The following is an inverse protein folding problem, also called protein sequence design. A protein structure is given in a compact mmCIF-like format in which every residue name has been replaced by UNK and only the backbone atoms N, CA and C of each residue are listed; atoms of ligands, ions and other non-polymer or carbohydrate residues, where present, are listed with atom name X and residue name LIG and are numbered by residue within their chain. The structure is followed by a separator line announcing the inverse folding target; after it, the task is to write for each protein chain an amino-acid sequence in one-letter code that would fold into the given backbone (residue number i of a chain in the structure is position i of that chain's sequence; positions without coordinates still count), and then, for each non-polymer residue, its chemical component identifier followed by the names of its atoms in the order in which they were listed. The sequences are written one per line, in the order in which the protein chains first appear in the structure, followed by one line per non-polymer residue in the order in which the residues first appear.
data_IF_259846776550
#
_entry.id   IF_259846776550
#
_cell.length_a   1.000
_cell.length_b   1.000
_cell.length_c   1.000
_cell.angle_alpha   90.00
_cell.angle_beta   90.00
_cell.angle_gamma   90.00
#
_symmetry.space_group_name_H-M   'P 1'
#
loop_
_entity.id
_entity.type
_entity.pdbx_description
1 polymer ?
#
# COMPACT_ATOMS: atom_id res chain seq x y z
N UNK A 1 -20.35 -10.45 5.24
CA UNK A 1 -20.63 -8.81 5.15
C UNK A 1 -18.45 -8.63 5.42
N UNK A 2 -18.35 -8.33 6.55
CA UNK A 2 -16.78 -8.23 6.87
C UNK A 2 -15.83 -8.78 6.04
N UNK A 3 -16.12 -10.03 5.95
CA UNK A 3 -14.71 -10.37 5.64
C UNK A 3 -14.85 -10.40 3.52
N UNK A 4 -15.58 -10.09 3.24
CA UNK A 4 -15.87 -9.47 2.21
C UNK A 4 -15.10 -7.95 1.49
N UNK A 5 -15.38 -7.31 2.89
CA UNK A 5 -14.61 -5.69 2.79
C UNK A 5 -13.03 -6.07 2.81
N UNK A 6 -13.12 -7.25 3.84
CA UNK A 6 -11.16 -7.51 4.16
C UNK A 6 -10.94 -7.82 3.19
N UNK A 7 -11.10 -9.00 2.36
CA UNK A 7 -10.49 -9.35 1.15
C UNK A 7 -10.30 -8.52 -0.18
N UNK A 8 -10.79 -6.98 -0.10
CA UNK A 8 -11.30 -6.19 -0.94
C UNK A 8 -9.51 -5.70 -0.95
N UNK A 9 -8.78 -5.55 -2.41
CA UNK A 9 -7.66 -5.12 -2.61
C UNK A 9 -8.07 -3.58 -2.71
N UNK A 10 -8.90 -2.64 -2.76
CA UNK A 10 -9.34 -1.83 -3.41
C UNK A 10 -9.73 -1.01 -2.47
N UNK A 11 -9.74 -1.23 -1.27
CA UNK A 11 -10.56 -0.68 0.16
C UNK A 11 -9.10 0.26 0.56
N UNK A 12 -9.48 1.66 0.50
CA UNK A 12 -8.40 2.94 0.77
C UNK A 12 -8.95 3.09 2.51
N UNK A 13 -7.46 2.67 3.29
CA UNK A 13 -7.55 2.35 4.41
C UNK A 13 -6.10 3.71 4.77
N UNK A 14 -6.41 3.85 6.02
CA UNK A 14 -5.02 4.88 6.85
C UNK A 14 -3.65 3.96 6.68
N UNK A 15 -3.47 3.07 7.25
CA UNK A 15 -2.72 1.69 7.49
C UNK A 15 -3.45 0.16 7.76
N UNK A 16 -2.41 -0.59 7.42
CA UNK A 16 -3.10 -2.20 7.35
C UNK A 16 -2.97 -2.40 9.28
N UNK A 17 -1.93 -1.77 9.80
CA UNK A 17 -2.28 -1.58 11.39
C UNK A 17 -3.42 -0.96 11.73
N UNK A 18 -3.73 0.39 11.55
CA UNK A 18 -5.33 0.95 12.17
C UNK A 18 -6.55 -0.18 11.74
N UNK A 19 -6.50 -0.64 10.77
CA UNK A 19 -7.33 -2.10 10.09
C UNK A 19 -7.12 -2.86 11.33
N UNK A 20 -6.25 -3.66 11.63
CA UNK A 20 -6.00 -4.44 12.42
C UNK A 20 -6.26 -4.29 14.18
N UNK A 21 -6.28 -2.61 14.58
CA UNK A 21 -6.84 -2.02 15.74
C UNK A 21 -8.07 -2.26 15.84
N UNK A 22 -9.06 -2.16 14.26
CA UNK A 22 -10.36 -1.86 14.72
C UNK A 22 -10.87 -3.10 14.88
N UNK A 23 -10.65 -4.00 13.87
CA UNK A 23 -10.96 -5.67 14.34
C UNK A 23 -10.58 -6.43 15.08
N UNK A 24 -9.81 -5.93 16.34
CA UNK A 24 -9.76 -6.45 17.64
C UNK A 24 -10.52 -5.41 18.56
N UNK A 25 -10.43 -4.09 18.22
CA UNK A 25 -11.91 -3.16 19.29
C UNK A 25 -13.77 -3.95 18.77
N UNK A 26 -13.52 -4.59 17.68
CA UNK A 26 -14.26 -4.80 17.21
C UNK A 26 -14.84 -6.19 17.46
N UNK A 27 -13.83 -7.13 17.73
CA UNK A 27 -13.99 -8.25 18.60
C UNK A 27 -14.44 -8.49 20.07
N UNK A 28 -13.39 -7.79 20.78
CA UNK A 28 -13.67 -6.98 21.83
C UNK A 28 -15.41 -6.82 22.09
N UNK A 29 -15.59 -6.20 21.21
CA UNK A 29 -17.25 -5.13 21.78
C UNK A 29 -17.99 -5.92 21.75
N UNK A 30 -18.00 -6.76 20.28
CA UNK A 30 -18.78 -7.36 19.65
C UNK A 30 -19.55 -8.70 19.91
N UNK A 31 -18.25 -9.77 20.23
CA UNK A 31 -18.48 -11.11 20.38
C UNK A 31 -17.16 -11.78 21.28
N UNK A 32 -16.98 -10.93 22.53
CA UNK A 32 -16.29 -11.57 23.59
C UNK A 32 -16.56 -12.89 23.68
N UNK A 33 -17.34 -13.54 23.74
CA UNK A 33 -17.36 -15.01 23.90
C UNK A 33 -16.45 -15.64 22.90
N UNK A 34 -16.85 -15.25 21.94
CA UNK A 34 -16.58 -15.85 20.41
C UNK A 34 -15.51 -15.29 20.17
N UNK A 35 -14.38 -14.84 20.42
CA UNK A 35 -13.17 -13.70 20.29
C UNK A 35 -12.27 -14.84 19.51
N UNK A 36 -12.22 -16.12 19.97
CA UNK A 36 -11.28 -16.58 19.49
C UNK A 36 -11.78 -17.35 18.05
N UNK A 37 -13.28 -17.54 18.24
CA UNK A 37 -13.82 -18.10 16.78
C UNK A 37 -13.67 -17.09 15.97
N UNK A 38 -13.88 -15.97 15.83
CA UNK A 38 -13.61 -15.04 14.82
C UNK A 38 -12.40 -14.14 14.83
N UNK A 39 -11.63 -14.21 15.69
CA UNK A 39 -9.97 -14.13 15.14
C UNK A 39 -9.82 -15.02 14.53
N UNK A 40 -9.68 -15.98 14.58
CA UNK A 40 -9.80 -17.12 13.55
C UNK A 40 -9.90 -16.51 12.25
N UNK A 41 -10.71 -16.45 12.55
CA UNK A 41 -11.64 -15.99 11.11
C UNK A 41 -10.98 -15.34 10.22
N UNK A 42 -10.87 -14.00 11.16
CA UNK A 42 -10.83 -12.53 10.58
C UNK A 42 -9.25 -12.16 10.22
N UNK A 43 -8.50 -12.31 11.54
CA UNK A 43 -6.77 -12.35 11.33
C UNK A 43 -6.03 -12.73 9.54
N UNK A 44 -6.33 -14.10 9.13
CA UNK A 44 -6.14 -14.13 8.09
C UNK A 44 -6.15 -13.09 6.68
N UNK A 45 -7.16 -12.03 7.28
CA UNK A 45 -7.33 -11.29 6.07
C UNK A 45 -7.24 -10.12 6.47
N UNK A 46 -5.85 -9.64 6.89
CA UNK A 46 -5.12 -8.92 7.95
C UNK A 46 -3.74 -8.87 7.09
N UNK A 47 -3.35 -7.93 6.30
CA UNK A 47 -2.09 -8.21 5.40
C UNK A 47 -0.92 -7.79 6.36
N UNK A 48 -0.75 -8.74 6.96
CA UNK A 48 0.76 -8.44 8.05
C UNK A 48 2.07 -8.19 7.34
N UNK A 49 1.80 -8.69 5.86
CA UNK A 49 3.30 -7.83 5.21
C UNK A 49 3.69 -6.48 5.45
N UNK A 50 2.25 -5.89 5.69
CA UNK A 50 2.24 -4.20 5.72
C UNK A 50 2.48 -3.20 6.64
N UNK A 51 2.30 -4.25 8.09
CA UNK A 51 2.39 -3.70 9.27
C UNK A 51 4.38 -3.15 9.16
N UNK A 52 4.17 -1.92 10.11
CA UNK A 52 6.12 -1.59 10.45
C UNK A 52 6.49 -2.51 11.52
N UNK A 53 7.38 -2.86 11.42
CA UNK A 53 8.25 -3.89 12.18
C UNK A 53 8.32 -3.95 13.72
N UNK A 54 7.56 -2.48 14.42
CA UNK A 54 7.53 -2.17 15.27
C UNK A 54 5.75 -2.65 16.01
N UNK A 55 4.70 -2.33 14.83
CA UNK A 55 3.98 -2.76 14.53
C UNK A 55 3.80 -4.50 15.23
N UNK A 56 4.12 -5.37 14.15
CA UNK A 56 4.32 -6.35 14.12
C UNK A 56 4.83 -7.23 15.38
N UNK A 57 5.97 -6.00 15.83
CA UNK A 57 6.62 -6.87 17.42
C UNK A 57 4.95 -6.27 18.32
N UNK A 58 4.30 -5.73 18.36
CA UNK A 58 3.30 -5.41 19.07
C UNK A 58 2.05 -6.59 18.72
N UNK A 59 1.92 -6.51 17.42
CA UNK A 59 0.93 -8.14 17.31
C UNK A 59 1.32 -9.33 17.89
N UNK A 60 2.58 -9.70 18.02
CA UNK A 60 3.43 -10.78 18.46
C UNK A 60 3.04 -11.07 20.10
N UNK A 61 2.77 -10.24 21.08
CA UNK A 61 2.02 -9.78 22.65
C UNK A 61 0.94 -9.61 22.37
N UNK A 62 -0.08 -9.06 21.61
CA UNK A 62 -1.47 -8.98 21.56
C UNK A 62 -2.26 -10.08 22.13
N UNK A 63 -1.95 -11.20 22.02
CA UNK A 63 -2.96 -12.66 21.88
C UNK A 63 -1.80 -13.29 23.10
N UNK A 64 -1.30 -13.14 24.21
CA UNK A 64 -0.58 -13.72 25.35
C UNK A 64 -1.23 -14.85 26.02
N UNK A 65 -2.59 -14.10 26.15
CA UNK A 65 -3.55 -14.76 26.64
C UNK A 65 -3.97 -15.89 26.13
N UNK A 66 -4.50 -15.96 24.43
CA UNK A 66 -4.90 -16.86 23.86
C UNK A 66 -4.16 -17.87 23.16
N UNK A 67 -3.81 -19.04 23.25
CA UNK A 67 -2.72 -19.94 23.06
C UNK A 67 -3.00 -19.89 21.29
N UNK A 68 -4.43 -19.96 20.92
CA UNK A 68 -4.82 -20.53 19.90
C UNK A 68 -4.29 -19.02 18.35
N UNK A 69 -5.26 -18.20 18.93
CA UNK A 69 -4.92 -16.74 18.22
C UNK A 69 -3.63 -16.39 18.20
N UNK A 70 -2.66 -17.40 19.26
CA UNK A 70 -1.31 -16.50 19.24
C UNK A 70 -0.61 -17.25 18.40
N UNK A 71 -0.42 -18.89 18.00
CA UNK A 71 0.22 -19.95 17.13
C UNK A 71 -0.57 -18.94 15.63
N UNK A 72 -1.47 -18.31 15.49
CA UNK A 72 -1.95 -18.02 13.93
C UNK A 72 -1.48 -17.09 14.06
N UNK A 73 -1.54 -15.99 15.16
CA UNK A 73 -0.51 -14.88 14.36
C UNK A 73 0.76 -14.90 14.47
N UNK A 74 1.58 -15.51 14.98
CA UNK A 74 2.59 -16.20 14.72
C UNK A 74 3.36 -16.35 13.46
N UNK A 75 1.91 -17.42 12.91
CA UNK A 75 2.17 -17.94 11.79
C UNK A 75 2.47 -16.99 11.09
N UNK A 76 1.30 -16.51 10.93
CA UNK A 76 1.09 -14.99 10.02
C UNK A 76 2.41 -13.79 9.61
N UNK A 77 2.89 -14.20 11.28
CA UNK A 77 3.98 -12.87 11.12
C UNK A 77 5.33 -13.29 10.32
N UNK A 78 5.44 -14.57 10.68
CA UNK A 78 6.63 -15.37 9.99
C UNK A 78 6.37 -15.07 8.84
N UNK A 79 5.28 -15.62 7.73
CA UNK A 79 4.95 -15.40 6.76
C UNK A 79 5.12 -13.53 5.99
N UNK A 80 5.05 -12.96 7.12
CA UNK A 80 5.12 -11.49 6.84
C UNK A 80 6.99 -10.97 6.38
N UNK A 81 7.62 -11.50 7.36
CA UNK A 81 9.11 -11.53 7.90
C UNK A 81 9.40 -12.20 6.37
N UNK A 82 9.51 -13.66 6.20
CA UNK A 82 9.40 -13.94 4.98
C UNK A 82 9.34 -12.87 3.51
N UNK A 83 8.61 -12.30 3.56
CA UNK A 83 7.97 -11.93 2.32
C UNK A 83 8.96 -10.38 2.67
N UNK A 84 9.05 -9.87 3.90
CA UNK A 84 9.85 -8.58 3.84
C UNK A 84 11.34 -9.09 2.99
N UNK A 85 11.64 -10.10 3.13
CA UNK A 85 13.21 -10.20 3.01
C UNK A 85 13.32 -10.81 1.37
N UNK A 86 12.13 -12.03 1.25
CA UNK A 86 12.44 -12.14 -0.35
C UNK A 86 11.26 -11.65 -1.45
N UNK A 87 10.71 -10.89 -0.91
CA UNK A 87 10.09 -10.66 -2.50
C UNK A 87 10.76 -9.39 -3.18
N UNK A 88 12.01 -8.72 -2.68
CA UNK A 88 12.90 -8.13 -4.00
C UNK A 88 13.44 -9.19 -4.65
N UNK A 89 13.87 -10.04 -4.39
CA UNK A 89 14.48 -11.10 -4.75
C UNK A 89 13.61 -12.34 -5.24
N UNK A 90 12.53 -12.07 -5.56
CA UNK A 90 11.24 -12.93 -6.03
C UNK A 90 11.69 -13.70 -7.71
N UNK A 91 12.39 -12.65 -8.18
CA UNK A 91 12.72 -12.91 -9.85
C UNK A 91 14.14 -13.94 -9.65
N UNK A 92 14.95 -14.13 -8.81
CA UNK A 92 16.12 -14.64 -8.60
C UNK A 92 15.76 -16.20 -7.87
N UNK A 93 14.86 -16.01 -7.20
CA UNK A 93 14.64 -17.60 -6.43
C UNK A 93 13.04 -18.00 -6.78
N UNK A 94 12.95 -19.12 -6.52
CA UNK A 94 11.43 -19.92 -7.45
C UNK A 94 10.49 -20.10 -6.30
N UNK A 95 10.20 -18.56 -6.03
CA UNK A 95 8.72 -18.34 -4.48
C UNK A 95 7.87 -17.39 -5.55
N UNK A 96 6.44 -17.93 -4.90
CA UNK A 96 5.35 -17.03 -5.55
C UNK A 96 5.20 -16.07 -4.41
N UNK A 97 4.36 -14.91 -4.42
CA UNK A 97 3.55 -14.20 -3.74
C UNK A 97 2.57 -13.41 -3.87
N UNK A 98 2.12 -14.23 -4.90
CA UNK A 98 0.65 -13.98 -5.52
C UNK A 98 -0.58 -13.97 -4.99
N UNK A 99 -0.72 -14.45 -3.91
CA UNK A 99 -1.29 -14.38 -2.76
C UNK A 99 -2.01 -13.00 -2.12
N UNK A 100 -3.60 -12.90 -1.96
CA UNK A 100 -4.01 -12.07 -1.44
C UNK A 100 -3.15 -10.77 -0.61
N UNK A 101 -3.08 -11.96 0.54
CA UNK A 101 -1.83 -11.85 1.56
C UNK A 101 -0.60 -11.11 1.30
N UNK A 102 -0.30 -11.22 0.42
CA UNK A 102 0.67 -10.05 0.00
C UNK A 102 0.30 -9.11 -0.67
N UNK A 103 -0.38 -8.70 -1.22
CA UNK A 103 -0.88 -7.60 -2.18
C UNK A 103 -1.43 -6.59 -0.88
N UNK A 104 -0.75 -5.23 -1.47
CA UNK A 104 -0.98 -4.44 -1.09
C UNK A 104 -3.07 -3.28 -1.10
N UNK A 105 -3.69 -3.12 0.06
CA UNK A 105 -4.37 -2.61 -0.14
C UNK A 105 -4.17 -0.60 -0.20
N UNK A 106 -5.40 -0.17 -0.60
CA UNK A 106 -5.42 1.25 -1.37
C UNK A 106 -4.80 2.50 0.70
N UNK A 107 -3.03 2.27 0.72
CA UNK A 107 -3.18 2.90 1.96
C UNK A 107 -2.60 4.33 2.06
N UNK A 108 -3.23 5.76 2.74
CA UNK A 108 -2.61 6.70 2.04
C UNK A 108 -1.70 6.89 3.35
N UNK A 109 -1.19 6.28 4.17
CA UNK A 109 -0.13 6.15 4.92
C UNK A 109 0.67 4.91 5.09
N UNK A 110 1.17 4.76 3.69
CA UNK A 110 2.42 3.51 4.09
C UNK A 110 4.01 3.69 4.67
N UNK A 111 4.21 2.96 5.30
CA UNK A 111 5.68 2.91 6.22
C UNK A 111 6.39 2.08 6.21
N UNK A 112 6.32 0.82 4.84
CA UNK A 112 6.97 -0.18 4.52
C UNK A 112 7.81 -0.02 3.31
N UNK A 113 8.83 -0.34 3.32
CA UNK A 113 10.14 -0.03 2.29
C UNK A 113 10.22 1.07 1.59
N UNK A 114 11.33 2.00 1.65
CA UNK A 114 11.98 3.45 1.29
C UNK A 114 12.08 2.99 -0.01
N UNK A 115 10.92 3.30 -0.91
CA UNK A 115 11.03 3.62 -2.27
C UNK A 115 10.88 5.10 -1.93
N UNK A 116 11.77 5.32 -2.38
CA UNK A 116 12.29 7.34 -2.41
C UNK A 116 11.87 8.03 -3.55
N UNK A 117 10.89 8.50 -3.61
CA UNK A 117 10.17 9.46 -4.81
C UNK A 117 10.91 10.87 -4.52
N UNK A 118 11.41 10.87 -5.51
CA UNK A 118 12.14 12.29 -6.08
C UNK A 118 11.26 13.05 -7.14
N UNK A 119 10.27 14.20 -5.91
CA UNK A 119 9.21 15.01 -6.89
C UNK A 119 10.31 16.55 -7.62
N UNK A 120 10.07 16.16 -9.06
CA UNK A 120 10.93 16.96 -9.97
C UNK A 120 9.91 18.15 -10.08
N UNK A 121 9.86 19.71 -10.08
CA UNK A 121 9.32 20.13 -10.31
C UNK A 121 9.65 21.55 -11.06
N UNK A 122 9.52 21.92 -12.33
CA UNK A 122 9.67 23.20 -13.08
C UNK A 122 8.31 24.34 -12.74
N UNK A 123 8.95 25.61 -11.73
CA UNK A 123 7.95 26.48 -11.52
C UNK A 123 8.21 26.88 -9.88
N UNK A 124 7.30 28.00 -10.02
CA UNK A 124 7.90 28.71 -8.03
C UNK A 124 6.77 28.68 -7.15
N UNK A 125 6.05 27.43 -7.38
CA UNK A 125 5.25 27.20 -6.50
C UNK A 125 5.08 25.77 -6.04
N UNK A 126 5.48 25.00 -5.04
CA UNK A 126 5.19 23.74 -4.94
C UNK A 126 4.26 23.87 -3.94
N UNK A 127 2.98 22.98 -4.57
CA UNK A 127 1.98 22.42 -3.64
C UNK A 127 2.96 21.34 -2.62
N UNK A 128 2.71 21.23 -1.37
CA UNK A 128 3.12 20.27 -0.55
C UNK A 128 1.91 18.74 -1.33
N UNK A 129 1.59 18.72 -2.36
CA UNK A 129 0.20 18.38 -2.35
C UNK A 129 0.21 16.74 -2.71
N UNK A 130 1.18 16.08 -2.67
CA UNK A 130 1.37 14.89 -3.11
C UNK A 130 2.13 14.05 -2.22
N UNK A 131 1.79 12.98 -1.72
CA UNK A 131 2.00 12.06 -0.49
C UNK A 131 2.10 11.16 -1.41
N UNK A 132 3.34 10.03 -1.24
CA UNK A 132 3.38 8.80 -2.08
C UNK A 132 3.79 7.56 -1.12
N UNK A 133 2.96 6.47 -1.65
CA UNK A 133 3.12 5.61 -0.67
C UNK A 133 2.96 4.31 -1.91
N UNK A 134 4.44 3.56 -1.82
CA UNK A 134 4.65 2.47 -2.54
C UNK A 134 4.70 1.34 -1.98
N UNK A 135 4.09 0.22 -2.41
CA UNK A 135 3.97 -1.59 -2.17
C UNK A 135 5.41 -1.86 -2.93
N UNK A 136 5.70 -3.10 -1.95
CA UNK A 136 7.09 -3.71 -2.63
C UNK A 136 7.11 -4.28 -3.94
N UNK A 137 8.33 -3.95 -4.75
CA UNK A 137 8.81 -4.28 -5.93
C UNK A 137 9.28 -5.85 -6.04
N UNK A 138 9.52 -6.40 -7.28
CA UNK A 138 10.19 -7.16 -7.25
C UNK A 138 11.76 -6.11 -8.35
N UNK A 139 12.77 -6.52 -7.36
CA UNK A 139 14.01 -5.27 -7.59
C UNK A 139 15.82 -6.58 -7.65
N UNK A 140 16.16 -5.58 -8.38
CA UNK A 140 17.77 -5.77 -8.49
C UNK A 140 18.27 -5.58 -7.70
N UNK A 141 18.01 -4.19 -6.81
CA UNK A 141 18.37 -3.54 -5.60
C UNK A 141 17.15 -3.36 -4.28
N UNK A 142 18.07 -4.04 -3.34
CA UNK A 142 17.06 -3.74 -2.41
C UNK A 142 16.57 -2.17 -2.09
N UNK A 143 16.84 -0.99 -2.61
CA UNK A 143 16.87 0.05 -2.88
C UNK A 143 16.05 0.55 -4.17
N UNK A 144 15.05 1.23 -4.45
CA UNK A 144 14.53 1.12 -5.72
C UNK A 144 14.56 3.03 -5.44
N UNK A 145 14.54 3.84 -6.76
CA UNK A 145 13.96 5.25 -6.76
C UNK A 145 12.88 4.88 -8.12
N UNK A 146 12.01 5.92 -7.62
CA UNK A 146 10.91 6.04 -8.86
C UNK A 146 10.89 7.99 -9.09
N UNK A 147 11.03 8.19 -9.79
CA UNK A 147 10.40 10.05 -10.22
C UNK A 147 9.13 9.85 -10.49
N UNK A 148 8.86 11.56 -10.20
CA UNK A 148 7.42 11.90 -10.61
C UNK A 148 7.29 12.99 -10.50
N UNK A 149 7.16 13.30 -11.72
CA UNK A 149 7.17 14.94 -12.22
C UNK A 149 5.52 15.07 -12.46
N UNK A 150 5.43 16.16 -12.32
CA UNK A 150 3.52 16.83 -12.50
C UNK A 150 3.34 18.16 -12.68
N UNK A 151 2.61 18.56 -13.59
CA UNK A 151 2.28 19.38 -13.94
C UNK A 151 1.02 20.04 -13.55
N UNK A 152 0.39 20.89 -13.11
CA UNK A 152 -0.89 21.17 -12.74
C UNK A 152 -0.76 22.66 -13.37
N UNK A 153 -2.11 22.47 -14.24
CA UNK A 153 -2.81 23.32 -15.65
C UNK A 153 -4.21 23.66 -15.11
N UNK A 154 -4.44 24.94 -15.03
CA UNK A 154 -6.33 24.96 -14.30
C UNK A 154 -6.61 24.20 -13.76
N UNK A 155 -7.50 23.35 -14.43
CA UNK A 155 -8.14 22.17 -13.46
C UNK A 155 -7.78 20.69 -14.48
N UNK A 156 -6.31 20.60 -14.87
CA UNK A 156 -5.81 19.12 -15.35
C UNK A 156 -4.46 19.41 -14.86
N UNK A 157 -3.66 17.87 -13.79
CA UNK A 157 -2.84 17.59 -13.11
C UNK A 157 -2.34 16.18 -14.06
N UNK A 158 -0.86 16.93 -15.03
CA UNK A 158 -0.20 15.47 -15.44
C UNK A 158 0.41 15.31 -14.35
N UNK A 159 0.74 14.07 -14.17
CA UNK A 159 1.42 13.52 -13.92
C UNK A 159 2.32 12.17 -14.55
N UNK A 160 3.34 12.23 -14.57
CA UNK A 160 4.43 11.27 -14.85
C UNK A 160 5.47 10.74 -14.28
N UNK A 161 5.55 9.08 -14.25
CA UNK A 161 5.55 8.55 -13.55
C UNK A 161 7.39 7.64 -14.32
N UNK A 162 8.24 7.43 -13.44
CA UNK A 162 9.27 7.09 -14.34
C UNK A 162 10.27 6.06 -13.20
N UNK A 163 10.56 4.60 -13.37
CA UNK A 163 10.90 4.11 -12.52
C UNK A 163 12.74 4.34 -12.95
N UNK A 164 13.33 4.59 -12.12
CA UNK A 164 15.36 4.54 -12.28
C UNK A 164 15.90 3.62 -12.51
N UNK A 165 16.79 3.26 -13.40
CA UNK A 165 17.66 2.12 -13.80
C UNK A 165 17.49 1.28 -12.86
N UNK A 166 17.79 1.57 -11.60
CA UNK A 166 17.99 0.44 -10.47
C UNK A 166 16.42 -0.21 -10.29
N UNK A 167 15.38 0.69 -10.67
CA UNK A 167 14.00 -0.14 -10.14
C UNK A 167 13.34 -1.16 -10.64
N UNK A 168 13.71 -1.69 -11.88
CA UNK A 168 13.08 -2.53 -12.32
C UNK A 168 14.05 -4.20 -13.49
N UNK A 169 13.73 -5.27 -12.61
CA UNK A 169 14.19 -6.16 -13.54
C UNK A 169 13.80 -7.01 -14.42
N UNK A 170 12.28 -6.47 -15.32
CA UNK A 170 11.99 -6.71 -16.12
C UNK A 170 10.43 -5.98 -16.42
N UNK A 171 9.80 -6.58 -17.38
CA UNK A 171 8.47 -5.44 -17.68
C UNK A 171 7.80 -5.53 -16.13
N UNK A 172 7.26 -4.89 -15.39
CA UNK A 172 6.38 -4.86 -14.39
C UNK A 172 4.58 -4.37 -14.41
N UNK A 173 3.73 -4.94 -14.25
CA UNK A 173 2.37 -4.25 -14.40
C UNK A 173 2.27 -3.61 -12.75
N UNK A 174 2.76 -2.23 -13.03
CA UNK A 174 2.10 -0.88 -12.23
C UNK A 174 0.99 -0.68 -12.43
N UNK A 175 0.43 -0.62 -11.31
CA UNK A 175 -0.91 0.22 -10.62
C UNK A 175 -0.67 1.32 -10.21
N UNK A 176 -0.88 2.75 -10.89
CA UNK A 176 -1.08 3.99 -10.04
C UNK A 176 -2.78 4.23 -9.72
N UNK A 177 -2.83 4.50 -8.27
CA UNK A 177 -3.97 5.48 -7.88
C UNK A 177 -4.02 6.74 -7.18
N UNK A 178 -5.03 7.04 -8.08
CA UNK A 178 -4.45 9.05 -7.42
C UNK A 178 -6.02 9.31 -6.92
N UNK A 179 -5.56 9.53 -5.38
CA UNK A 179 -6.72 9.86 -4.20
C UNK A 179 -6.51 11.33 -4.19
N UNK A 180 -7.48 11.59 -3.96
CA UNK A 180 -8.03 13.12 -4.02
C UNK A 180 -8.57 13.21 -2.89
N UNK A 181 -8.33 14.15 -2.16
CA UNK A 181 -9.24 14.94 -0.58
C UNK A 181 -9.79 15.70 -0.44
N UNK A 182 -10.65 16.38 -0.28
CA UNK A 182 -10.41 18.26 0.71
C UNK A 182 -9.77 18.01 1.49
N UNK A 183 -9.76 19.67 2.06
CA UNK A 183 -8.87 19.90 3.08
C UNK A 183 -9.47 19.09 4.75
N UNK A 184 -10.94 18.78 5.01
CA UNK A 184 -11.05 17.76 6.15
C UNK A 184 -10.28 16.59 5.73
N UNK A 185 -9.58 16.14 4.85
CA UNK A 185 -8.98 14.74 4.34
C UNK A 185 -10.42 13.96 3.89
N UNK A 186 -12.09 14.09 3.32
CA UNK A 186 -12.16 13.74 3.13
C UNK A 186 -12.01 12.95 1.12
N UNK A 187 -11.95 12.00 1.06
CA UNK A 187 -11.99 11.50 -0.40
C UNK A 187 -12.83 12.06 -1.20
N UNK A 188 -12.61 13.03 -2.13
CA UNK A 188 -13.82 13.44 -3.12
C UNK A 188 -13.58 13.01 -4.69
N UNK A 189 -12.26 12.32 -4.85
CA UNK A 189 -12.26 11.77 -6.37
C UNK A 189 -11.05 10.55 -6.17
N UNK A 190 -11.29 9.39 -6.90
CA UNK A 190 -10.35 7.92 -7.27
C UNK A 190 -10.04 8.16 -8.45
N UNK A 191 -8.68 8.24 -9.21
CA UNK A 191 -8.45 7.78 -10.49
C UNK A 191 -7.70 6.66 -10.42
N UNK A 192 -8.07 5.30 -11.20
CA UNK A 192 -7.17 4.48 -11.29
C UNK A 192 -6.35 3.78 -12.67
N UNK A 193 -4.75 3.86 -13.01
CA UNK A 193 -4.61 3.49 -14.33
C UNK A 193 -3.38 2.27 -13.91
N UNK A 194 -3.67 1.28 -14.68
CA UNK A 194 -2.55 0.47 -14.62
C UNK A 194 -2.04 -0.02 -16.11
N UNK A 195 -1.22 0.43 -15.90
CA UNK A 195 -0.19 0.13 -17.30
C UNK A 195 1.32 -0.93 -17.14
N UNK A 196 1.76 -1.85 -18.17
CA UNK A 196 3.07 -2.18 -17.83
C UNK A 196 4.37 -1.35 -18.20
N UNK A 197 5.21 -0.74 -17.20
CA UNK A 197 6.31 -0.41 -16.76
C UNK A 197 7.59 -0.79 -17.00
N UNK A 198 8.35 -0.34 -18.05
CA UNK A 198 9.85 -0.55 -18.26
C UNK A 198 10.46 0.82 -17.97
N UNK A 199 11.81 -0.29 -18.02
CA UNK A 199 13.19 0.86 -18.00
C UNK A 199 12.72 1.60 -19.28
N UNK A 200 12.21 1.88 -20.37
CA UNK A 200 11.86 2.58 -21.34
C UNK A 200 10.51 3.20 -21.44
N UNK A 201 9.85 2.43 -21.20
CA UNK A 201 7.93 2.97 -20.78
C UNK A 201 7.66 3.60 -20.40
N UNK A 202 7.22 4.74 -19.82
CA UNK A 202 6.92 5.77 -18.81
C UNK A 202 5.38 5.91 -18.80
N UNK A 203 5.20 5.90 -17.56
CA UNK A 203 3.47 5.80 -17.01
C UNK A 203 3.30 7.07 -17.17
N UNK A 204 2.44 7.31 -17.86
CA UNK A 204 1.67 8.68 -18.10
C UNK A 204 -0.11 8.47 -17.53
N UNK A 205 -0.19 9.84 -16.72
CA UNK A 205 -1.55 9.90 -16.02
C UNK A 205 -2.43 11.29 -15.97
N UNK A 206 -3.14 11.39 -16.80
CA UNK A 206 -3.98 12.99 -16.89
C UNK A 206 -5.37 12.38 -16.03
N UNK A 207 -5.00 13.69 -15.08
CA UNK A 207 -6.07 13.49 -14.08
C UNK A 207 -6.88 15.02 -14.52
N UNK A 208 -8.20 15.28 -14.60
CA UNK A 208 -9.36 16.06 -14.74
C UNK A 208 -9.86 16.60 -13.32
N UNK A 209 -9.40 17.38 -13.01
CA UNK A 209 -9.80 17.81 -11.49
C UNK A 209 -10.78 18.44 -11.06
N UNK A 210 -12.16 17.62 -10.86
CA UNK A 210 -13.63 17.87 -10.56
C UNK A 210 -13.66 19.54 -9.61
N UNK A 211 -13.36 20.02 -9.30
CA UNK A 211 -13.63 21.24 -8.57
C UNK A 211 -12.07 22.00 -8.46
N UNK A 212 -12.26 23.37 -8.20
CA UNK A 212 -11.26 24.28 -7.77
C UNK A 212 -10.67 24.88 -5.87
N UNK A 213 -11.30 24.02 -5.13
CA UNK A 213 -10.88 23.98 -4.04
C UNK A 213 -10.04 22.75 -3.39
N UNK A 214 -9.17 22.28 -4.67
CA UNK A 214 -8.31 21.26 -4.34
C UNK A 214 -6.60 22.04 -4.15
N UNK A 215 -6.85 22.31 -2.72
CA UNK A 215 -6.06 23.02 -2.68
C UNK A 215 -4.57 22.25 -1.88
N UNK A 216 -4.82 21.36 -1.21
CA UNK A 216 -3.86 20.70 -0.33
C UNK A 216 -3.85 19.08 -0.71
N UNK A 217 -4.46 18.44 -0.64
CA UNK A 217 -4.12 16.19 -0.47
C UNK A 217 -4.41 16.18 -1.66
N UNK A 218 -3.34 15.43 -2.40
CA UNK A 218 -3.36 14.69 -3.82
C UNK A 218 -2.29 13.74 -3.74
N UNK A 219 -2.82 12.17 -3.31
CA UNK A 219 -2.02 11.28 -2.74
C UNK A 219 -1.97 10.32 -3.89
N UNK A 220 -0.88 10.07 -4.64
CA UNK A 220 -0.72 8.50 -4.98
C UNK A 220 0.17 7.72 -4.54
N UNK A 221 -0.76 6.78 -5.14
CA UNK A 221 0.01 5.68 -4.89
C UNK A 221 0.03 4.60 -5.65
N UNK A 222 1.17 3.90 -5.84
CA UNK A 222 2.00 3.06 -6.15
C UNK A 222 2.01 1.87 -5.60
N UNK A 223 1.20 0.96 -6.15
CA UNK A 223 1.01 -0.65 -6.32
C UNK A 223 1.72 -1.42 -7.42
N UNK A 224 2.75 -2.36 -7.34
CA UNK A 224 3.67 -2.80 -8.44
C UNK A 224 2.96 -4.50 -8.07
N UNK A 225 2.02 -5.30 -8.94
CA UNK A 225 1.32 -6.41 -8.75
C UNK A 225 2.61 -7.71 -9.44
N UNK A 226 2.79 -8.71 -8.40
CA UNK A 226 3.51 -9.50 -8.31
C UNK A 226 2.65 -10.67 -9.38
N UNK A 227 3.40 -10.55 -10.20
CA UNK A 227 2.51 -11.74 -11.38
C UNK A 227 3.22 -13.50 -10.56
#
# INVERSE_FOLDING_TARGET
MIIEILKSSNLIIHSEYVLFQAILKWLETKHGEQFTEFGELLLPFIRFPYLKPIELAYAETMFSENQRLRKLCMKLIKEAYRFCVLSPLQALIDVSFAQSFFNPRNYTSLAMHKMTLQSLTEGTSTPKLVKTCVGPVPTKSIETYWNLFHILSKETLNLWLYPENSALIQDLLVKALIVISNEDGHIIQVEELENECSTEKKMSIKVFLKRTELKNNITVILKCHFK
#
